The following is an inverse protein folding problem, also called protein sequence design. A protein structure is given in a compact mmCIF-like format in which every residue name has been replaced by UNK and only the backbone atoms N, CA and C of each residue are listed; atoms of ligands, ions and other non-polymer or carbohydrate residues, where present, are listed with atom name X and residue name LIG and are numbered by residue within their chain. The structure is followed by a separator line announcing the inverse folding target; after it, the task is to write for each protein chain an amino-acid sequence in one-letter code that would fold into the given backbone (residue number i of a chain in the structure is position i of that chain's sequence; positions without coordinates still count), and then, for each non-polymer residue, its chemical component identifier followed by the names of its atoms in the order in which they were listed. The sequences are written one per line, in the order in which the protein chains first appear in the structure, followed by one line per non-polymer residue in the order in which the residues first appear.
data_IF_660914873575
#
_entry.id   IF_660914873575
#
_cell.length_a   1.000
_cell.length_b   1.000
_cell.length_c   1.000
_cell.angle_alpha   90.00
_cell.angle_beta   90.00
_cell.angle_gamma   90.00
#
_symmetry.space_group_name_H-M   'P 1'
#
loop_
_entity.id
_entity.type
_entity.pdbx_description
1 polymer ?
#
# COMPACT_ATOMS: atom_id res chain seq x y z
N UNK A 1 6.76 -24.30 -55.29
CA UNK A 1 6.18 -23.38 -54.94
C UNK A 1 4.58 -24.08 -54.91
N UNK A 2 3.96 -23.85 -53.45
CA UNK A 2 3.76 -23.01 -52.62
C UNK A 2 3.66 -22.45 -51.61
N UNK A 3 3.87 -21.39 -51.47
CA UNK A 3 4.15 -20.67 -49.91
C UNK A 3 2.94 -20.29 -49.39
N UNK A 4 2.15 -21.12 -48.23
CA UNK A 4 1.13 -20.38 -47.33
C UNK A 4 1.44 -20.29 -45.82
N UNK A 5 1.36 -18.75 -45.58
CA UNK A 5 1.72 -17.70 -44.24
C UNK A 5 0.87 -17.67 -43.57
N UNK A 6 1.47 -17.78 -41.99
CA UNK A 6 0.58 -17.27 -40.55
C UNK A 6 -0.43 -17.48 -40.18
N UNK A 7 0.03 -18.29 -39.08
CA UNK A 7 -0.98 -17.68 -37.59
C UNK A 7 -0.58 -17.18 -36.69
N UNK A 8 -0.41 -15.32 -36.66
CA UNK A 8 -0.24 -14.78 -35.52
C UNK A 8 -1.32 -14.86 -34.62
N UNK A 9 -1.33 -14.55 -33.60
CA UNK A 9 -2.25 -14.05 -32.42
C UNK A 9 -2.49 -15.29 -31.34
N UNK A 10 -1.82 -15.07 -29.81
CA UNK A 10 -2.00 -13.59 -29.55
C UNK A 10 -0.78 -13.81 -28.06
N UNK A 11 0.84 -13.54 -28.22
CA UNK A 11 1.20 -13.23 -27.12
C UNK A 11 0.05 -12.20 -26.49
N UNK A 12 -0.29 -13.00 -25.25
CA UNK A 12 -1.54 -11.15 -24.11
C UNK A 12 -0.15 -11.36 -23.84
N UNK A 13 -0.49 -9.92 -24.21
CA UNK A 13 0.62 -8.60 -23.02
C UNK A 13 0.45 -8.91 -22.17
N UNK A 14 1.17 -9.35 -21.75
CA UNK A 14 1.45 -9.37 -20.08
C UNK A 14 2.13 -8.04 -19.60
N UNK A 15 0.34 -7.25 -19.92
CA UNK A 15 0.91 -5.56 -19.77
C UNK A 15 1.22 -5.41 -18.13
N UNK A 16 2.73 -5.09 -18.05
CA UNK A 16 3.29 -4.72 -17.11
C UNK A 16 2.99 -4.09 -16.15
N UNK A 17 2.33 -4.67 -14.92
CA UNK A 17 1.98 -4.05 -13.93
C UNK A 17 3.00 -3.32 -13.32
N UNK A 18 3.21 -1.93 -14.12
CA UNK A 18 3.87 -0.82 -13.75
C UNK A 18 3.77 -0.66 -12.22
N UNK A 19 5.23 -1.14 -11.31
CA UNK A 19 4.80 -1.32 -9.44
C UNK A 19 4.86 0.28 -9.82
N UNK A 20 4.48 0.95 -9.49
CA UNK A 20 4.30 2.40 -9.27
C UNK A 20 4.87 2.36 -7.64
N UNK A 21 6.18 2.84 -7.76
CA UNK A 21 6.51 2.77 -6.06
C UNK A 21 5.73 4.01 -5.24
N UNK A 22 5.18 3.57 -4.49
CA UNK A 22 4.62 4.45 -2.93
C UNK A 22 5.75 4.86 -2.08
N UNK A 23 5.87 6.42 -2.47
CA UNK A 23 6.94 6.56 -1.76
C UNK A 23 5.85 7.10 0.01
N UNK A 24 6.11 7.13 0.99
CA UNK A 24 6.05 7.69 2.21
C UNK A 24 6.07 8.95 2.51
N UNK A 25 5.31 9.59 2.65
CA UNK A 25 5.13 11.29 3.21
C UNK A 25 5.81 11.11 4.02
N UNK A 26 6.24 12.70 4.28
CA UNK A 26 7.50 12.92 5.58
C UNK A 26 7.26 12.89 6.88
N UNK A 27 5.73 12.50 7.12
CA UNK A 27 5.52 12.52 8.88
C UNK A 27 4.49 11.43 8.81
N UNK A 28 4.32 10.11 9.64
CA UNK A 28 3.75 9.13 9.65
C UNK A 28 3.51 9.35 11.17
N UNK A 29 2.47 9.83 11.57
CA UNK A 29 2.45 10.51 12.98
C UNK A 29 1.81 9.32 13.78
N UNK A 30 0.74 8.70 13.07
CA UNK A 30 -0.12 7.52 13.59
C UNK A 30 0.81 6.23 14.20
N UNK A 31 1.84 6.15 12.30
CA UNK A 31 2.47 4.43 12.72
C UNK A 31 3.96 5.23 13.58
N UNK A 32 4.15 6.17 13.86
CA UNK A 32 5.31 7.13 14.88
C UNK A 32 5.17 6.36 16.14
N UNK A 33 3.39 6.89 16.47
CA UNK A 33 2.87 6.18 18.07
C UNK A 33 2.61 5.01 18.61
N UNK A 34 1.94 4.34 16.82
CA UNK A 34 2.37 2.74 17.29
C UNK A 34 3.34 1.97 17.29
N UNK A 35 4.14 2.49 16.83
CA UNK A 35 5.73 2.06 16.18
C UNK A 35 6.52 2.51 17.54
N UNK A 36 6.71 2.89 18.56
CA UNK A 36 7.10 3.75 19.79
C UNK A 36 8.44 2.69 20.32
N UNK A 37 8.87 1.27 19.55
CA UNK A 37 9.98 0.60 19.98
C UNK A 37 10.87 1.22 19.38
N UNK A 38 10.56 1.25 17.86
CA UNK A 38 11.23 1.55 16.87
C UNK A 38 12.11 2.18 16.49
N UNK A 39 13.65 2.48 15.90
CA UNK A 39 14.16 3.24 16.03
C UNK A 39 14.00 3.77 15.05
N UNK A 40 13.46 4.14 13.51
CA UNK A 40 13.65 4.30 12.30
C UNK A 40 12.31 3.53 11.76
N UNK A 41 11.00 4.30 11.86
CA UNK A 41 9.36 3.76 10.83
C UNK A 41 9.97 3.81 9.26
N UNK A 42 10.78 4.96 9.13
CA UNK A 42 10.98 5.66 7.82
C UNK A 42 11.75 4.47 7.08
N UNK A 43 12.45 3.58 7.30
CA UNK A 43 13.22 2.41 6.68
C UNK A 43 12.51 1.46 6.21
N UNK A 44 11.32 1.20 6.50
CA UNK A 44 9.99 -0.07 6.70
C UNK A 44 10.00 0.22 4.79
N UNK A 45 9.64 -0.90 4.46
CA UNK A 45 9.00 -0.86 3.10
C UNK A 45 7.62 -0.56 3.18
N UNK A 46 6.68 -0.23 2.37
CA UNK A 46 5.27 0.22 2.63
C UNK A 46 4.82 -1.30 2.49
N UNK A 47 5.29 -2.30 2.20
CA UNK A 47 4.36 -3.52 3.09
C UNK A 47 4.38 -4.00 4.35
N UNK A 48 6.01 -3.56 4.73
CA UNK A 48 6.34 -3.47 6.18
C UNK A 48 5.66 -2.56 7.08
N UNK A 49 5.31 -0.95 6.75
CA UNK A 49 4.75 -0.27 7.43
C UNK A 49 2.75 -0.53 7.45
N UNK A 50 2.72 -1.08 6.32
CA UNK A 50 1.38 -2.31 6.11
C UNK A 50 1.11 -3.06 7.76
N UNK A 51 2.18 -3.87 7.13
CA UNK A 51 1.87 -4.97 8.64
C UNK A 51 1.96 -4.20 10.14
N UNK A 52 2.60 -2.87 10.06
CA UNK A 52 2.88 -2.78 11.25
C UNK A 52 1.44 -1.74 11.71
N UNK A 53 1.09 -1.18 10.33
CA UNK A 53 -0.42 -0.25 10.80
C UNK A 53 -1.51 -1.59 11.52
N UNK A 54 -1.33 -2.68 10.29
CA UNK A 54 -2.76 -4.07 10.81
C UNK A 54 -2.70 -4.05 12.05
N UNK A 55 -1.15 -4.58 12.62
CA UNK A 55 -0.73 -5.40 14.32
C UNK A 55 -1.35 -3.88 14.98
N UNK A 56 -1.32 -2.67 14.73
CA UNK A 56 -1.90 -1.65 15.15
C UNK A 56 -3.13 -0.76 15.62
N UNK A 57 -3.63 -1.31 14.29
CA UNK A 57 -4.88 -1.04 14.35
C UNK A 57 -5.88 -0.70 14.95
N UNK A 58 -5.50 -1.13 16.39
CA UNK A 58 -6.97 -1.04 17.50
C UNK A 58 -6.64 0.01 18.05
N UNK A 59 -5.38 0.83 18.06
CA UNK A 59 -5.43 1.77 18.91
C UNK A 59 -5.61 3.15 17.66
N UNK A 60 -6.17 3.23 16.71
CA UNK A 60 -6.14 4.17 15.68
C UNK A 60 -7.10 5.05 16.98
N UNK A 61 -8.12 4.83 17.17
CA UNK A 61 -9.03 5.16 17.92
C UNK A 61 -8.74 6.25 19.21
N UNK A 62 -7.61 5.73 20.04
CA UNK A 62 -6.93 6.10 20.94
C UNK A 62 -6.20 7.18 20.26
N UNK A 63 -5.46 7.41 19.41
CA UNK A 63 -4.20 8.66 19.31
C UNK A 63 -4.88 9.37 18.42
N UNK A 64 -5.79 9.03 17.61
CA UNK A 64 -6.70 10.65 16.91
C UNK A 64 -5.52 11.37 15.68
N UNK A 65 -4.85 10.36 15.41
CA UNK A 65 -4.11 12.00 14.33
C UNK A 65 -3.50 10.79 13.09
N UNK A 66 -4.49 9.81 12.91
CA UNK A 66 -4.52 9.46 11.58
C UNK A 66 -5.61 9.66 10.70
N UNK A 67 -4.35 11.37 9.85
CA UNK A 67 -5.65 12.15 8.66
C UNK A 67 -4.55 12.80 7.68
N UNK A 68 -4.76 13.38 7.14
CA UNK A 68 -4.73 13.71 5.68
C UNK A 68 -3.43 13.31 4.99
N UNK A 69 -1.81 13.17 4.33
CA UNK A 69 -1.38 12.33 3.70
C UNK A 69 -1.20 11.19 4.32
N UNK A 70 -1.21 10.99 5.56
CA UNK A 70 -0.91 9.17 6.18
C UNK A 70 -1.97 8.51 6.20
N UNK A 71 -3.14 9.01 6.28
CA UNK A 71 -4.41 8.28 6.09
C UNK A 71 -4.47 7.99 4.09
N UNK A 72 -4.06 8.97 3.50
CA UNK A 72 -3.80 9.06 1.92
C UNK A 72 -3.02 7.86 1.49
N UNK A 73 -1.64 8.06 2.31
CA UNK A 73 -0.49 6.78 1.84
C UNK A 73 -1.30 5.03 2.35
N UNK A 74 -1.53 5.47 3.72
CA UNK A 74 -2.10 4.02 4.20
C UNK A 74 -3.75 3.78 3.18
N UNK A 75 -4.26 4.21 2.94
CA UNK A 75 -5.55 3.85 1.85
C UNK A 75 -4.52 3.33 0.81
N UNK A 76 -3.82 3.98 0.34
CA UNK A 76 -3.30 3.36 -0.72
C UNK A 76 -2.16 1.66 -0.69
N UNK A 77 -1.42 2.04 0.13
CA UNK A 77 -0.07 0.77 0.34
C UNK A 77 -1.67 -0.29 0.74
N UNK A 78 -3.05 -0.16 1.35
CA UNK A 78 -3.77 -1.24 2.19
C UNK A 78 -4.43 -1.55 0.54
N UNK A 79 -4.75 -1.00 -0.50
CA UNK A 79 -5.36 -0.84 -1.68
C UNK A 79 -4.26 -1.93 -2.51
N UNK A 80 -3.15 -1.67 -2.08
CA UNK A 80 -1.92 -2.20 -3.08
C UNK A 80 -1.55 -3.60 -3.18
N UNK A 81 -1.76 -3.67 -1.61
CA UNK A 81 -1.53 -5.08 -0.81
C UNK A 81 -2.71 -6.04 -1.11
N UNK A 82 -3.60 -5.25 -0.85
CA UNK A 82 -4.64 -6.00 -0.54
C UNK A 82 -5.85 -6.36 0.91
N UNK A 83 -5.20 -5.46 1.89
CA UNK A 83 -5.25 -5.44 3.11
C UNK A 83 -6.30 -5.03 3.51
N UNK A 84 -6.82 -5.87 4.40
CA UNK A 84 -8.69 -6.28 5.47
C UNK A 84 -8.45 -4.66 5.78
N UNK A 85 -7.29 -3.70 6.32
CA UNK A 85 -7.42 -2.31 6.47
C UNK A 85 -8.62 -1.79 5.50
N UNK A 86 -8.42 -1.74 4.20
CA UNK A 86 -9.00 -1.16 3.19
C UNK A 86 -11.04 -1.24 3.78
N UNK A 87 -11.05 -2.12 3.91
CA UNK A 87 -12.47 -1.97 4.70
C UNK A 87 -12.90 -1.00 5.73
N UNK A 88 -11.66 -0.90 6.71
CA UNK A 88 -11.92 0.17 7.62
C UNK A 88 -11.63 1.44 7.38
N UNK A 89 -10.66 1.57 6.74
CA UNK A 89 -10.39 2.90 5.78
C UNK A 89 -11.90 4.08 5.00
N UNK A 90 -12.53 2.80 4.75
CA UNK A 90 -13.68 3.05 4.14
C UNK A 90 -14.56 3.84 4.74
N UNK A 91 -14.83 2.98 6.18
CA UNK A 91 -15.37 3.53 7.29
C UNK A 91 -15.29 4.92 7.59
N UNK A 92 -13.98 5.27 7.44
CA UNK A 92 -13.61 6.73 8.13
C UNK A 92 -13.58 8.13 7.37
N UNK A 93 -14.25 8.22 6.36
CA UNK A 93 -14.92 9.04 5.75
C UNK A 93 -15.59 10.39 6.27
#
# INVERSE_FOLDING_TARGET
MTKSKVSDRMDIDNSCKEKREIIPPHKLPFLESICWQMANVYQLTPEEMLSTYERGWRYHHIFNNLEGEELNFLKEIASKYRSWLVVELCNLE
#
